data_IF_651921447868
#
_entry.id   IF_651921447868
#
_cell.length_a   1.000
_cell.length_b   1.000
_cell.length_c   1.000
_cell.angle_alpha   90.00
_cell.angle_beta   90.00
_cell.angle_gamma   90.00
#
_symmetry.space_group_name_H-M   'P 1'
#
loop_
_entity.id
_entity.type
_entity.pdbx_description
1 polymer ?
#
# COMPACT_ATOMS: atom_id res chain seq x y z
N UNK A 1 -6.64 -3.66 -13.32
CA UNK A 1 -5.24 -4.86 -14.47
C UNK A 1 -5.29 -5.75 -13.44
N UNK A 2 -4.75 -6.98 -14.30
CA UNK A 2 -4.60 -8.34 -13.77
C UNK A 2 -3.05 -8.44 -13.51
N UNK A 3 -2.27 -8.80 -12.32
CA UNK A 3 -0.94 -9.26 -12.31
C UNK A 3 -0.67 -10.51 -12.64
N UNK A 4 -0.47 -10.76 -13.16
CA UNK A 4 1.03 -12.40 -13.12
C UNK A 4 1.02 -12.82 -12.24
N UNK A 5 1.34 -13.61 -11.77
CA UNK A 5 2.21 -14.65 -10.68
C UNK A 5 3.51 -14.25 -10.36
N UNK A 6 4.38 -13.70 -11.50
CA UNK A 6 6.03 -13.06 -11.24
C UNK A 6 5.44 -11.38 -10.48
N UNK A 7 4.44 -10.73 -11.38
CA UNK A 7 4.65 -9.34 -10.55
C UNK A 7 3.86 -9.61 -9.05
N UNK A 8 2.79 -10.34 -8.34
CA UNK A 8 1.93 -10.64 -7.72
C UNK A 8 3.33 -11.14 -6.70
N UNK A 9 4.31 -11.58 -6.78
CA UNK A 9 5.58 -12.46 -6.03
C UNK A 9 6.13 -11.30 -5.80
N UNK A 10 6.31 -10.20 -6.95
CA UNK A 10 7.06 -8.72 -6.72
C UNK A 10 6.59 -8.10 -5.80
N UNK A 11 5.19 -7.57 -5.76
CA UNK A 11 4.22 -6.70 -5.07
C UNK A 11 4.20 -7.45 -3.30
N UNK A 12 4.22 -9.20 -3.37
CA UNK A 12 4.38 -9.12 -1.88
C UNK A 12 5.54 -8.94 -1.24
N UNK A 13 7.09 -8.94 -2.44
CA UNK A 13 8.18 -8.49 -1.95
C UNK A 13 8.68 -6.86 -1.35
N UNK A 14 7.54 -6.45 -2.20
CA UNK A 14 7.53 -4.42 -1.96
C UNK A 14 6.89 -4.59 -0.77
N UNK A 15 6.05 -4.80 -0.72
CA UNK A 15 5.03 -4.27 0.39
C UNK A 15 5.88 -5.21 1.51
N UNK A 16 6.38 -6.25 1.69
CA UNK A 16 7.23 -6.60 2.82
C UNK A 16 8.81 -6.05 3.19
N UNK A 17 9.24 -5.22 2.11
CA UNK A 17 10.30 -4.05 2.23
C UNK A 17 10.15 -2.77 2.45
N UNK A 18 8.63 -2.55 1.93
CA UNK A 18 8.31 -0.73 2.26
C UNK A 18 7.91 -1.10 3.68
N UNK A 19 7.01 -2.25 4.45
CA UNK A 19 6.84 -2.25 5.72
C UNK A 19 7.91 -2.41 6.29
N UNK A 20 8.78 -2.75 6.48
CA UNK A 20 10.24 -2.96 7.76
C UNK A 20 11.24 -1.55 7.17
N UNK A 21 11.20 -0.83 5.97
CA UNK A 21 11.47 0.70 5.83
C UNK A 21 10.95 1.57 6.68
N UNK A 22 9.75 1.22 6.96
CA UNK A 22 8.63 2.08 7.66
C UNK A 22 8.86 2.39 8.93
N UNK A 23 9.36 1.25 9.76
CA UNK A 23 9.55 0.26 11.00
C UNK A 23 8.26 0.66 11.81
N UNK A 24 7.79 -0.08 11.43
CA UNK A 24 5.64 -0.57 11.56
C UNK A 24 5.84 -1.62 11.30
N UNK A 25 4.48 -2.32 12.52
CA UNK A 25 4.09 -3.47 12.19
C UNK A 25 2.83 -3.79 11.69
N UNK A 26 2.29 -5.12 11.43
CA UNK A 26 1.25 -5.13 10.74
C UNK A 26 0.34 -5.06 11.72
N UNK A 27 0.43 -4.99 12.78
CA UNK A 27 -0.44 -4.72 14.24
C UNK A 27 -0.98 -2.85 14.09
N UNK A 28 0.01 -2.08 13.70
CA UNK A 28 0.35 -0.75 13.83
C UNK A 28 -0.72 -0.82 12.65
N UNK A 29 -0.31 -0.96 11.53
CA UNK A 29 -0.70 -0.54 10.15
C UNK A 29 -2.16 -1.38 10.35
N UNK A 30 -3.13 -2.36 10.64
CA UNK A 30 -4.15 -2.97 11.03
C UNK A 30 -4.96 -1.59 11.59
N UNK A 31 -4.40 -0.73 13.18
CA UNK A 31 -4.88 0.28 13.43
C UNK A 31 -5.14 1.36 12.83
N UNK A 32 -4.00 1.46 12.20
CA UNK A 32 -4.16 2.82 11.30
C UNK A 32 -5.01 2.82 10.25
N UNK A 33 -5.16 1.86 9.38
CA UNK A 33 -6.20 1.62 8.61
C UNK A 33 -7.47 1.28 8.75
N UNK A 34 -7.41 0.96 10.12
CA UNK A 34 -9.37 0.42 11.09
C UNK A 34 -9.27 -1.00 10.30
N UNK A 35 -8.22 -1.82 10.03
CA UNK A 35 -8.38 -3.06 10.09
C UNK A 35 -8.00 -4.40 10.81
N UNK A 36 -8.21 -5.40 10.51
CA UNK A 36 -7.83 -6.62 11.33
C UNK A 36 -6.57 -6.80 11.03
N UNK A 37 -5.66 -7.46 11.80
CA UNK A 37 -4.26 -7.89 11.36
C UNK A 37 -4.30 -8.91 10.40
N UNK A 38 -5.69 -9.58 10.53
CA UNK A 38 -5.49 -10.73 9.42
C UNK A 38 -5.74 -10.11 8.29
N UNK A 39 -6.11 -9.06 7.84
CA UNK A 39 -7.05 -8.43 6.51
C UNK A 39 -5.24 -7.60 6.13
N UNK A 40 -4.54 -7.10 6.71
CA UNK A 40 -3.47 -6.47 6.38
C UNK A 40 -2.40 -7.79 6.32
N UNK A 41 -2.54 -8.87 6.78
CA UNK A 41 -1.54 -10.40 6.41
C UNK A 41 -2.32 -10.36 5.02
N UNK A 42 -3.48 -10.89 5.10
CA UNK A 42 -3.96 -11.38 3.59
C UNK A 42 -3.63 -10.30 2.11
N UNK A 43 -4.09 -9.17 1.98
CA UNK A 43 -3.47 -7.96 1.47
C UNK A 43 -2.62 -8.17 1.06
N UNK A 44 -1.18 -8.20 2.27
CA UNK A 44 0.21 -8.21 2.07
C UNK A 44 0.63 -9.29 1.33
N UNK A 45 0.26 -10.73 1.57
CA UNK A 45 0.10 -11.72 0.74
C UNK A 45 -0.26 -11.80 -0.76
N UNK A 46 -1.13 -10.84 -0.84
CA UNK A 46 -2.15 -10.75 -2.21
C UNK A 46 -3.16 -11.87 -2.16
N UNK A 47 -3.50 -12.29 -1.22
CA UNK A 47 -4.14 -14.00 -1.05
C UNK A 47 -5.14 -13.85 -2.39
N UNK A 48 -5.63 -15.13 -2.76
CA UNK A 48 -6.99 -15.21 -3.47
C UNK A 48 -8.14 -14.44 -2.82
N UNK A 49 -8.53 -13.43 -3.77
CA UNK A 49 -9.55 -12.79 -3.30
C UNK A 49 -9.44 -11.53 -2.48
N UNK A 50 -8.12 -10.90 -2.22
CA UNK A 50 -7.91 -9.38 -2.28
C UNK A 50 -8.50 -8.59 -2.81
N UNK A 51 -9.25 -7.37 -2.34
CA UNK A 51 -10.15 -6.84 -2.70
C UNK A 51 -8.83 -5.11 -3.36
N UNK A 52 -8.76 -5.11 -4.76
CA UNK A 52 -7.83 -4.05 -5.61
C UNK A 52 -7.68 -2.76 -4.94
N UNK A 53 -9.03 -2.64 -4.01
CA UNK A 53 -9.24 -1.32 -3.41
C UNK A 53 -8.16 -1.03 -1.68
N UNK A 54 -8.15 -2.50 -1.21
CA UNK A 54 -7.59 -2.67 -0.15
C UNK A 54 -6.06 -2.61 -0.44
N UNK A 55 -5.57 -3.77 -1.70
CA UNK A 55 -4.59 -2.86 -1.89
C UNK A 55 -3.34 -2.07 -2.20
N UNK A 56 -4.27 -0.95 -2.76
CA UNK A 56 -4.08 0.35 -2.98
C UNK A 56 -4.21 1.41 -1.99
N UNK A 57 -4.56 0.76 -0.76
CA UNK A 57 -5.15 1.96 0.12
C UNK A 57 -3.93 1.20 1.32
N UNK A 58 -3.38 -0.43 1.65
CA UNK A 58 -2.30 -0.61 1.78
C UNK A 58 -1.25 -0.06 1.19
N UNK A 59 -0.54 -0.45 0.12
CA UNK A 59 0.11 0.34 -0.96
C UNK A 59 0.65 1.79 -0.34
N UNK A 60 -0.41 2.98 -0.65
CA UNK A 60 -0.80 4.38 -0.07
C UNK A 60 0.14 4.50 1.39
N UNK A 61 -0.42 3.89 2.30
CA UNK A 61 -0.40 3.79 3.94
C UNK A 61 0.97 3.40 4.13
N UNK A 62 1.89 2.46 3.13
CA UNK A 62 2.96 2.40 3.61
C UNK A 62 3.87 3.68 2.78
N UNK A 63 3.95 3.95 1.22
CA UNK A 63 4.40 5.06 0.82
C UNK A 63 4.00 5.97 1.98
N UNK A 64 3.19 6.18 2.63
CA UNK A 64 3.18 7.42 3.53
C UNK A 64 4.21 7.16 4.56
N UNK A 65 4.13 5.72 5.41
CA UNK A 65 4.77 6.05 6.35
C UNK A 65 6.72 5.45 6.30
N UNK A 66 6.80 5.14 5.12
CA UNK A 66 8.43 5.08 4.43
C UNK A 66 8.94 6.42 4.45
N UNK A 67 8.01 7.35 3.91
CA UNK A 67 8.23 8.98 3.94
C UNK A 67 8.18 9.46 5.03
N UNK A 68 7.23 9.24 6.00
CA UNK A 68 7.23 9.72 7.51
C UNK A 68 9.00 9.44 8.24
N UNK A 69 9.20 8.22 7.85
CA UNK A 69 10.33 7.71 8.32
C UNK A 69 11.76 7.93 7.85
N UNK A 70 12.06 9.05 6.47
CA UNK A 70 12.72 10.00 6.24
C UNK A 70 13.44 9.09 4.84
N UNK A 71 12.81 7.76 4.87
CA UNK A 71 12.88 6.87 4.17
C UNK A 71 12.43 7.36 2.30
N UNK A 72 12.98 6.44 1.11
CA UNK A 72 12.28 6.41 0.10
C UNK A 72 11.59 5.27 -0.32
N UNK A 73 9.80 5.37 -0.30
CA UNK A 73 9.39 4.05 -0.61
C UNK A 73 9.68 3.72 -2.73
N UNK A 74 9.78 2.30 -2.32
CA UNK A 74 9.69 1.54 -3.77
C UNK A 74 8.90 0.62 -4.04
N UNK A 75 8.12 1.29 -5.11
CA UNK A 75 6.95 0.47 -5.98
C UNK A 75 7.54 0.24 -7.29
N UNK A 76 7.70 -0.80 -7.36
CA UNK A 76 7.70 -0.72 -9.75
C UNK A 76 6.59 -1.55 -9.97
N UNK A 77 5.98 -2.52 -9.31
CA UNK A 77 4.54 -2.70 -9.87
C UNK A 77 3.39 -2.00 -9.47
N UNK A 78 3.16 -1.47 -8.73
CA UNK A 78 2.57 -0.64 -8.18
C UNK A 78 2.76 0.72 -8.09
N UNK A 79 3.06 1.02 -9.11
CA UNK A 79 3.62 2.84 -9.44
C UNK A 79 2.68 3.44 -9.86
N UNK A 80 3.31 4.95 -9.30
CA UNK A 80 1.99 5.97 -9.26
C UNK A 80 1.31 6.12 -10.80
N UNK A 81 2.31 5.55 -11.78
CA UNK A 81 1.46 5.52 -12.94
C UNK A 81 0.26 4.61 -13.10
N UNK A 82 0.49 3.28 -12.70
CA UNK A 82 -0.44 2.46 -12.12
C UNK A 82 -1.70 2.73 -11.17
N UNK A 83 -1.39 3.50 -10.36
CA UNK A 83 -2.30 4.24 -9.56
C UNK A 83 -3.52 4.67 -10.12
N UNK A 84 -3.10 5.84 -10.88
CA UNK A 84 -3.55 6.87 -11.63
C UNK A 84 -4.85 6.23 -12.67
N UNK A 85 -4.03 5.00 -13.27
CA UNK A 85 -5.10 4.05 -13.66
C UNK A 85 -6.30 3.35 -13.14
N UNK A 86 -5.40 2.70 -11.92
CA UNK A 86 -6.95 2.02 -11.05
C UNK A 86 -7.41 3.38 -10.47
N UNK A 87 -7.50 4.22 -10.01
CA UNK A 87 -8.85 5.80 -9.81
C UNK A 87 -9.37 5.81 -10.80
N UNK A 88 -9.10 5.53 -11.64
CA UNK A 88 -10.25 5.69 -13.03
C UNK A 88 -11.28 4.52 -13.06
N UNK A 89 -10.35 3.13 -12.22
CA UNK A 89 -11.35 1.62 -12.71
C UNK A 89 -12.03 1.08 -11.42
N UNK A 90 -11.54 1.70 -10.26
CA UNK A 90 -11.80 1.50 -9.07
C UNK A 90 -13.03 2.27 -8.39
N UNK A 91 -12.61 3.67 -9.15
CA UNK A 91 -13.32 5.09 -8.16
C UNK A 91 -12.57 5.28 -6.44
N UNK A 92 -11.42 5.05 -7.02
CA UNK A 92 -10.46 5.03 -5.48
C UNK A 92 -10.29 6.57 -4.77
N UNK A 93 -10.75 6.65 -3.85
CA UNK A 93 -10.92 7.95 -3.10
C UNK A 93 -9.55 8.73 -2.91
N UNK A 94 -8.98 10.09 -3.10
CA UNK A 94 -7.78 10.73 -3.30
C UNK A 94 -7.12 10.47 -1.58
N UNK A 95 -5.96 9.84 -1.42
CA UNK A 95 -5.44 9.62 -0.33
C UNK A 95 -5.91 11.68 0.73
N UNK A 96 -6.03 11.71 1.94
CA UNK A 96 -6.09 13.19 2.58
C UNK A 96 -4.68 13.94 2.26
N UNK A 97 -4.43 14.71 1.69
CA UNK A 97 -3.09 15.26 2.08
C UNK A 97 -2.99 15.97 3.05
N UNK A 98 -1.85 15.50 3.91
CA UNK A 98 -1.58 15.85 4.80
C UNK A 98 -1.17 17.56 4.31
N UNK A 99 -2.02 18.23 4.48
CA UNK A 99 -2.05 19.57 4.59
C UNK A 99 -0.54 20.09 5.41
N UNK A 100 0.80 19.98 5.76
CA UNK A 100 1.99 20.38 5.73
C UNK A 100 1.48 22.48 5.49
N UNK A 101 0.30 23.08 6.34
CA UNK A 101 0.51 24.21 6.53
C UNK A 101 2.12 24.72 6.92
N UNK A 102 2.83 25.50 6.36
CA UNK A 102 3.55 26.08 7.04
C UNK A 102 3.66 27.71 6.94
N UNK A 103 3.66 28.48 8.08
CA UNK A 103 3.40 29.57 8.02
C UNK A 103 3.79 30.60 6.91
#
# INVERSE_FOLDING_TARGET
>A
MSLDAAQLQRVVKEFEHNLALSERTAAEVAVDLSWTPERVQCTMQLASGSDPVDVWQLRDYLHAAVKAAGRRPSFTVLSSRNRLRAALWFGLRPVPRVTTTRP
#
